data_IF_705704156367
#
_entry.id   IF_705704156367
#
_cell.length_a   1.000
_cell.length_b   1.000
_cell.length_c   1.000
_cell.angle_alpha   90.00
_cell.angle_beta   90.00
_cell.angle_gamma   90.00
#
_symmetry.space_group_name_H-M   'P 1'
#
loop_
_entity.id
_entity.type
_entity.pdbx_description
1 polymer ?
#
# COMPACT_ATOMS: atom_id res chain seq x y z
N UNK A 1 9.17 -67.29 22.84
CA UNK A 1 8.36 -66.45 22.12
C UNK A 1 7.03 -66.63 22.76
N UNK A 2 7.01 -65.40 23.81
CA UNK A 2 5.31 -65.40 24.17
C UNK A 2 5.15 -63.83 24.06
N UNK A 3 4.43 -63.15 23.33
CA UNK A 3 3.33 -62.00 23.56
C UNK A 3 2.89 -61.11 24.66
N UNK A 4 2.75 -60.73 25.36
CA UNK A 4 1.95 -59.72 26.18
C UNK A 4 1.02 -58.92 25.07
N UNK A 5 -0.05 -58.83 25.72
CA UNK A 5 -1.07 -57.64 26.19
C UNK A 5 -0.56 -55.94 25.87
N UNK A 6 -1.75 -55.24 25.87
CA UNK A 6 -2.75 -54.82 26.59
C UNK A 6 -3.75 -53.89 25.57
N UNK A 7 -5.03 -53.46 26.42
CA UNK A 7 -6.22 -52.97 25.93
C UNK A 7 -6.51 -51.90 24.78
N UNK A 8 -7.49 -51.59 24.69
CA UNK A 8 -8.67 -50.47 24.56
C UNK A 8 -7.94 -48.92 24.67
N UNK A 9 -8.58 -47.87 23.97
CA UNK A 9 -8.72 -46.56 24.45
C UNK A 9 -8.64 -45.73 23.24
N UNK A 10 -9.56 -45.10 22.60
CA UNK A 10 -9.74 -43.80 22.06
C UNK A 10 -9.87 -43.06 22.64
N UNK A 11 -9.93 -41.50 22.14
CA UNK A 11 -10.64 -41.04 21.23
C UNK A 11 -10.24 -40.22 19.87
N UNK A 12 -11.18 -39.92 19.05
CA UNK A 12 -10.76 -39.17 18.23
C UNK A 12 -10.33 -37.56 18.41
N UNK A 13 -8.85 -37.03 17.64
CA UNK A 13 -8.45 -35.84 17.80
C UNK A 13 -8.91 -35.37 16.77
N UNK A 14 -10.30 -34.42 16.98
CA UNK A 14 -10.66 -33.08 15.76
C UNK A 14 -10.13 -32.00 16.30
N UNK A 15 -8.94 -31.47 15.48
CA UNK A 15 -8.36 -30.50 15.30
C UNK A 15 -8.98 -29.64 14.54
N UNK A 16 -9.07 -28.65 14.07
CA UNK A 16 -10.33 -27.74 13.30
C UNK A 16 -8.77 -26.86 12.97
N UNK A 17 -8.60 -26.54 11.69
CA UNK A 17 -7.89 -25.26 11.44
C UNK A 17 -8.79 -24.43 10.85
N UNK A 18 -9.47 -23.78 11.97
CA UNK A 18 -10.10 -22.47 11.36
C UNK A 18 -8.89 -21.33 12.00
N UNK A 19 -7.80 -21.33 10.75
CA UNK A 19 -7.25 -19.73 10.57
C UNK A 19 -8.37 -19.19 10.42
N UNK A 20 -9.40 -18.64 11.73
CA UNK A 20 -9.49 -17.91 12.22
C UNK A 20 -9.00 -16.26 10.90
N UNK A 21 -10.10 -15.32 10.41
CA UNK A 21 -10.11 -14.32 9.75
C UNK A 21 -9.50 -13.05 10.84
N UNK A 22 -8.57 -12.39 10.64
CA UNK A 22 -7.80 -11.74 11.34
C UNK A 22 -7.14 -11.36 9.97
N UNK A 23 -6.95 -10.80 8.70
CA UNK A 23 -5.68 -10.34 7.78
C UNK A 23 -6.48 -9.26 7.21
N UNK A 24 -7.86 -8.49 7.81
CA UNK A 24 -8.50 -7.65 7.00
C UNK A 24 -8.26 -6.02 7.48
N UNK A 25 -7.54 -5.81 8.71
CA UNK A 25 -6.71 -5.11 9.62
C UNK A 25 -5.18 -4.96 8.93
N UNK A 26 -4.63 -5.44 8.63
CA UNK A 26 -3.46 -5.30 8.01
C UNK A 26 -3.61 -4.43 6.31
N UNK A 27 -3.34 -3.50 6.42
CA UNK A 27 -3.28 -2.70 5.35
C UNK A 27 -2.82 -3.57 3.89
N UNK A 28 -2.77 -3.61 2.56
CA UNK A 28 -2.49 -4.54 1.50
C UNK A 28 -1.01 -4.37 1.70
N UNK A 29 -0.66 -5.57 2.03
CA UNK A 29 1.04 -5.16 2.09
C UNK A 29 2.06 -4.60 0.79
N UNK A 30 1.31 -5.06 -0.93
CA UNK A 30 2.11 -4.16 -1.62
C UNK A 30 1.56 -2.56 -1.55
N UNK A 31 0.89 -2.29 -0.94
CA UNK A 31 0.33 -1.01 -0.42
C UNK A 31 1.56 -0.65 0.93
N UNK A 32 1.64 -1.07 1.69
CA UNK A 32 2.35 -0.89 2.56
C UNK A 32 3.83 -0.68 2.42
N UNK A 33 4.61 -2.01 1.40
CA UNK A 33 5.84 -1.77 0.87
C UNK A 33 5.82 -0.65 0.26
N UNK A 34 5.22 0.45 -0.15
CA UNK A 34 5.06 1.43 -1.26
C UNK A 34 5.24 2.78 -0.53
N UNK A 35 5.09 2.65 0.83
CA UNK A 35 5.01 4.10 2.01
C UNK A 35 6.17 4.69 1.51
N UNK A 36 7.38 4.03 1.99
CA UNK A 36 8.52 4.46 2.04
C UNK A 36 9.28 4.98 0.77
N UNK A 37 8.98 4.20 -0.50
CA UNK A 37 9.22 4.64 -2.00
C UNK A 37 8.32 5.82 -2.77
N UNK A 38 7.35 5.91 -1.73
CA UNK A 38 6.21 7.30 -2.67
C UNK A 38 6.81 8.72 -1.46
N UNK A 39 7.22 8.23 -0.28
CA UNK A 39 7.65 9.49 0.54
C UNK A 39 9.41 9.73 -0.14
N UNK A 40 9.98 8.57 -0.42
CA UNK A 40 11.54 9.16 -0.87
C UNK A 40 11.22 10.28 -2.20
N UNK A 41 10.32 9.68 -3.46
CA UNK A 41 10.18 10.64 -4.79
C UNK A 41 9.64 11.69 -4.21
N UNK A 42 8.78 12.03 -2.89
CA UNK A 42 8.40 13.64 -2.45
C UNK A 42 9.66 14.29 -2.15
N UNK A 43 10.01 13.88 -0.78
CA UNK A 43 11.74 14.35 -0.84
C UNK A 43 12.21 14.70 -1.78
N UNK A 44 12.54 14.07 -2.69
CA UNK A 44 13.61 14.51 -3.58
C UNK A 44 13.31 16.05 -4.30
N UNK A 45 11.32 15.85 -4.36
CA UNK A 45 10.78 16.93 -5.02
C UNK A 45 10.85 18.22 -3.94
N UNK A 46 10.47 17.74 -2.64
CA UNK A 46 10.77 19.31 -1.52
C UNK A 46 12.16 19.63 -1.33
N UNK A 47 12.95 18.65 -1.58
CA UNK A 47 14.41 19.02 -1.01
C UNK A 47 14.99 18.58 -0.15
N UNK A 48 14.14 18.28 0.58
CA UNK A 48 14.52 17.74 2.16
C UNK A 48 14.92 16.79 2.53
N UNK A 49 15.66 16.16 3.55
CA UNK A 49 16.93 15.27 3.68
C UNK A 49 16.32 13.98 4.10
N UNK A 50 17.20 13.22 4.71
CA UNK A 50 16.60 12.04 5.37
C UNK A 50 16.08 12.08 6.97
N UNK A 51 16.26 13.13 7.48
CA UNK A 51 15.53 13.31 8.81
C UNK A 51 14.54 13.34 8.55
N UNK A 52 13.83 14.03 7.71
CA UNK A 52 12.79 14.54 7.42
C UNK A 52 11.65 13.06 7.00
N UNK A 53 12.70 12.22 5.97
CA UNK A 53 12.17 11.30 5.36
C UNK A 53 11.50 9.87 6.62
N UNK A 54 12.76 9.98 8.01
CA UNK A 54 12.36 9.05 8.69
C UNK A 54 11.47 9.81 9.86
N UNK A 55 10.81 10.69 9.73
CA UNK A 55 9.45 11.06 10.52
C UNK A 55 8.03 11.17 9.62
N UNK A 56 8.22 10.55 8.46
CA UNK A 56 7.39 10.33 6.97
C UNK A 56 6.35 9.12 7.47
N UNK A 57 5.77 8.91 8.12
CA UNK A 57 4.66 7.32 8.25
C UNK A 57 3.60 7.20 7.65
N UNK A 58 3.07 6.46 7.74
CA UNK A 58 1.91 6.07 6.87
C UNK A 58 0.32 7.02 6.74
N UNK A 59 0.82 7.65 8.09
CA UNK A 59 -0.92 8.39 8.79
C UNK A 59 -0.58 10.06 8.60
N UNK A 60 0.65 10.38 8.09
CA UNK A 60 1.07 11.29 7.99
C UNK A 60 -0.18 11.79 6.72
N UNK A 61 -0.34 13.17 6.44
CA UNK A 61 -0.96 13.63 5.67
C UNK A 61 -0.61 14.87 4.62
N UNK A 62 -0.95 14.41 3.43
CA UNK A 62 -0.46 14.94 2.33
C UNK A 62 -0.46 16.65 2.90
N UNK A 63 -1.71 17.26 2.71
CA UNK A 63 -2.21 18.07 2.56
C UNK A 63 -1.92 19.16 4.00
N UNK A 64 -1.88 18.82 5.30
CA UNK A 64 -1.70 19.01 6.68
C UNK A 64 -0.34 19.12 7.34
N UNK A 65 0.19 17.52 6.93
CA UNK A 65 1.59 17.69 8.10
C UNK A 65 2.76 17.82 6.77
N UNK A 66 2.70 17.37 5.70
CA UNK A 66 3.40 17.98 4.61
C UNK A 66 3.52 19.08 3.69
N UNK A 67 2.11 19.65 3.87
CA UNK A 67 1.86 20.94 3.36
C UNK A 67 2.56 20.97 1.78
N UNK A 68 1.77 19.77 1.29
CA UNK A 68 2.42 19.61 -0.10
C UNK A 68 1.85 20.50 -0.92
N UNK A 69 2.28 21.82 -1.77
CA UNK A 69 1.97 22.38 -2.90
C UNK A 69 1.02 21.84 -4.16
N UNK A 70 0.44 23.09 -4.24
CA UNK A 70 -0.07 22.07 -5.86
C UNK A 70 1.13 21.59 -7.28
N UNK A 71 2.11 22.72 -7.19
CA UNK A 71 3.70 22.13 -8.07
C UNK A 71 4.51 21.18 -7.86
N UNK A 72 4.42 20.86 -6.16
CA UNK A 72 4.93 19.91 -5.78
C UNK A 72 4.18 18.70 -5.91
N UNK A 73 2.87 18.64 -6.03
CA UNK A 73 1.77 17.67 -6.02
C UNK A 73 2.37 17.11 -7.65
N UNK A 74 2.27 17.93 -8.54
CA UNK A 74 1.90 17.92 -10.16
C UNK A 74 3.48 17.41 -9.86
N UNK A 75 4.41 17.57 -10.01
CA UNK A 75 5.68 17.44 -10.10
C UNK A 75 6.04 15.26 -8.79
N UNK A 76 5.33 14.96 -7.74
CA UNK A 76 5.30 13.74 -7.50
C UNK A 76 4.62 13.23 -8.10
N UNK A 77 3.07 13.31 -8.50
CA UNK A 77 2.51 12.94 -9.76
C UNK A 77 3.42 12.36 -11.11
N UNK A 78 4.33 13.26 -11.69
CA UNK A 78 5.19 12.67 -12.37
C UNK A 78 6.24 11.88 -12.23
N UNK A 79 6.62 12.05 -11.03
CA UNK A 79 7.77 11.27 -10.81
C UNK A 79 7.28 9.92 -10.40
N UNK A 80 6.03 9.56 -9.92
CA UNK A 80 4.95 8.21 -9.65
C UNK A 80 4.74 7.82 -11.05
N UNK A 81 4.28 8.56 -12.07
CA UNK A 81 4.29 7.93 -13.04
C UNK A 81 5.76 7.40 -13.81
N UNK A 82 6.49 8.27 -13.60
CA UNK A 82 7.84 7.77 -14.56
C UNK A 82 8.33 6.35 -13.88
N UNK A 83 8.00 6.42 -12.58
CA UNK A 83 8.29 4.94 -11.92
C UNK A 83 7.66 3.77 -11.91
N UNK A 84 6.35 4.25 -11.82
CA UNK A 84 6.06 2.83 -11.81
C UNK A 84 4.49 2.54 -13.07
N UNK A 85 4.06 3.80 -13.90
CA UNK A 85 3.82 3.57 -15.12
C UNK A 85 3.12 4.35 -15.90
N UNK A 86 2.14 5.10 -16.68
CA UNK A 86 1.49 5.59 -17.08
C UNK A 86 0.23 5.68 -16.19
N UNK A 87 -0.16 4.43 -15.74
CA UNK A 87 -1.41 4.58 -14.95
C UNK A 87 -1.76 5.11 -13.60
N UNK A 88 -0.88 5.38 -13.29
CA UNK A 88 -0.70 6.68 -11.72
C UNK A 88 -0.48 7.90 -12.97
N UNK A 89 -1.23 8.50 -12.02
CA UNK A 89 -1.83 10.19 -11.96
C UNK A 89 -2.53 10.59 -10.77
N UNK A 90 -1.54 11.35 -9.87
CA UNK A 90 -1.75 11.37 -8.72
C UNK A 90 -2.99 12.69 -8.98
N UNK A 91 -2.11 13.93 -9.93
CA UNK A 91 -2.71 15.30 -9.72
C UNK A 91 -4.36 14.82 -10.40
N UNK A 92 -4.90 13.60 -11.21
CA UNK A 92 -6.31 13.16 -11.90
C UNK A 92 -6.43 12.82 -10.80
N UNK A 93 -5.70 11.61 -10.03
CA UNK A 93 -6.77 11.20 -8.53
C UNK A 93 -7.50 12.15 -7.07
N UNK A 94 -6.48 13.05 -7.10
CA UNK A 94 -6.78 14.48 -6.30
C UNK A 94 -7.75 15.08 -6.17
N UNK A 95 -7.76 15.63 -8.07
CA UNK A 95 -8.99 16.25 -8.73
C UNK A 95 -10.17 15.53 -8.99
N UNK A 96 -10.04 13.97 -7.76
CA UNK A 96 -11.36 13.45 -8.18
C UNK A 96 -11.89 13.40 -6.47
N UNK A 97 -11.40 13.91 -5.98
CA UNK A 97 -11.82 13.55 -4.43
C UNK A 97 -12.27 15.00 -3.96
N UNK A 98 -13.38 14.61 -2.79
CA UNK A 98 -13.95 15.65 -2.27
C UNK A 98 -12.95 16.17 -0.99
N UNK A 99 -13.54 17.31 -0.75
CA UNK A 99 -12.53 18.37 -0.13
C UNK A 99 -12.30 17.67 1.37
N UNK A 100 -12.80 16.56 2.08
CA UNK A 100 -13.12 16.04 3.31
C UNK A 100 -11.68 15.29 3.26
N UNK A 101 -11.90 14.46 1.95
CA UNK A 101 -10.62 13.26 1.30
C UNK A 101 -9.66 14.02 1.19
N UNK A 102 -9.44 14.99 0.48
CA UNK A 102 -7.97 16.03 0.39
C UNK A 102 -6.99 16.37 1.28
N UNK A 103 -8.06 16.80 2.12
CA UNK A 103 -7.63 17.24 3.96
C UNK A 103 -7.53 15.64 4.54
N UNK A 104 -7.39 14.60 4.44
CA UNK A 104 -7.47 13.25 4.87
C UNK A 104 -6.75 12.40 4.20
N UNK A 105 -6.28 13.35 2.97
CA UNK A 105 -5.36 12.38 2.19
C UNK A 105 -3.94 11.65 2.97
N UNK A 106 -3.84 10.78 3.23
CA UNK A 106 -2.52 10.23 4.05
C UNK A 106 -1.79 9.37 2.70
N UNK A 107 -0.10 9.63 3.33
CA UNK A 107 0.97 8.66 2.64
C UNK A 107 0.64 7.32 2.35
N UNK A 108 -0.13 6.69 2.95
CA UNK A 108 -0.95 5.00 2.69
C UNK A 108 -1.88 5.04 2.20
N UNK A 109 -2.85 6.47 1.63
CA UNK A 109 -3.68 6.43 0.70
C UNK A 109 -2.42 6.81 -0.29
N UNK A 110 -1.79 7.29 -0.64
CA UNK A 110 -1.45 7.30 -2.15
C UNK A 110 -0.38 6.02 -2.39
N UNK A 111 0.45 5.38 -1.45
CA UNK A 111 1.31 3.89 -1.56
C UNK A 111 0.24 3.13 -2.05
N UNK A 112 -1.50 3.35 -1.57
CA UNK A 112 -2.47 2.34 -1.93
C UNK A 112 -2.68 2.39 -3.07
N UNK A 113 -3.19 3.68 -3.82
CA UNK A 113 -2.92 4.63 -5.39
C UNK A 113 -2.41 3.72 -6.02
N UNK A 114 -0.95 4.23 -5.78
CA UNK A 114 0.23 3.29 -7.00
C UNK A 114 0.22 1.91 -6.41
N UNK A 115 -0.13 1.13 -5.69
CA UNK A 115 -0.41 -0.31 -5.55
C UNK A 115 -1.27 -0.78 -6.66
N UNK A 116 -2.87 -0.32 -6.77
CA UNK A 116 -3.55 -0.56 -7.28
C UNK A 116 -3.12 -0.06 -8.78
N UNK A 117 -2.76 0.32 -9.23
CA UNK A 117 -2.48 1.42 -10.70
C UNK A 117 -0.96 0.77 -11.03
N UNK A 118 -0.12 0.68 -10.23
CA UNK A 118 1.32 -0.19 -11.18
C UNK A 118 1.26 -1.21 -11.99
N UNK A 119 0.16 -1.69 -11.80
CA UNK A 119 0.14 -3.63 -12.17
C UNK A 119 -1.13 -3.42 -13.28
N UNK A 120 -2.14 -2.66 -13.48
CA UNK A 120 -3.02 -2.57 -14.67
C UNK A 120 -2.09 -4.01 -15.49
N UNK A 121 -2.68 -4.42 -16.29
CA UNK A 121 -2.44 -5.47 -17.30
C UNK A 121 -2.41 -4.59 -18.71
N UNK A 122 -1.86 -4.18 -19.93
CA UNK A 122 -1.69 -3.49 -20.65
C UNK A 122 -2.96 -4.56 -21.24
N UNK A 123 -3.87 -5.15 -21.63
CA UNK A 123 -4.82 -5.59 -22.49
C UNK A 123 -4.00 -5.87 -23.68
N UNK A 124 -3.57 -6.96 -24.22
CA UNK A 124 -2.71 -6.92 -25.54
C UNK A 124 -3.87 -5.96 -26.39
N UNK A 125 -3.03 -5.14 -27.13
CA UNK A 125 -3.52 -4.72 -28.43
C UNK A 125 -3.83 -5.37 -29.14
N UNK A 126 -4.75 -5.69 -30.10
CA UNK A 126 -5.05 -6.80 -31.12
C UNK A 126 -4.67 -5.05 -32.29
N UNK A 127 -3.39 -5.78 -32.79
CA UNK A 127 -3.12 -4.91 -33.28
C UNK A 127 -4.28 -5.58 -34.99
N UNK A 128 -4.46 -4.53 -35.72
CA UNK A 128 -4.99 -4.47 -36.67
C UNK A 128 -3.84 -3.93 -38.00
#
# INVERSE_FOLDING_TARGET
MTTGAVASGGPAVSDGTAASGDAAAAGDPAASGLIRPVAELLRDIVGEDAEWLEVVGPDTRVDGDLLVESHELAAWSLALRGRYGDGVDLVAYVAGLDIDQIIGLTVADVAAYVAARRGAPVPPGDGG
#
